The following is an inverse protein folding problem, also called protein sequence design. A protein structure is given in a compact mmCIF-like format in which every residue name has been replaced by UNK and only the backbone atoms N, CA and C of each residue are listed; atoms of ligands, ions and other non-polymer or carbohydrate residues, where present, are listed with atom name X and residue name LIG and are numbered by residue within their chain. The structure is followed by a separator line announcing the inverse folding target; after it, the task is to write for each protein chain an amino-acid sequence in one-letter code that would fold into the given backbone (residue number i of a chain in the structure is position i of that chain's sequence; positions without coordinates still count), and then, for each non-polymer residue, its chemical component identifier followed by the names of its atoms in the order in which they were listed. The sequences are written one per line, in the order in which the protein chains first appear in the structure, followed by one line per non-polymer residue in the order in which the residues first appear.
data_IF_518635679936
#
_entry.id   IF_518635679936
#
_cell.length_a   1.000
_cell.length_b   1.000
_cell.length_c   1.000
_cell.angle_alpha   90.00
_cell.angle_beta   90.00
_cell.angle_gamma   90.00
#
_symmetry.space_group_name_H-M   'P 1'
#
loop_
_entity.id
_entity.type
_entity.pdbx_description
1 polymer ?
#
# COMPACT_ATOMS: atom_id res chain seq x y z
N UNK A 1 -66.46 27.92 30.72
CA UNK A 1 -65.44 27.32 29.58
C UNK A 1 -64.75 28.29 29.41
N UNK A 2 -63.65 27.21 29.72
CA UNK A 2 -61.90 27.77 29.47
C UNK A 2 -61.62 27.30 28.25
N UNK A 3 -61.22 28.17 27.19
CA UNK A 3 -61.20 28.39 26.01
C UNK A 3 -59.64 27.87 25.55
N UNK A 4 -58.44 26.84 25.88
CA UNK A 4 -57.40 26.80 25.76
C UNK A 4 -56.62 26.91 24.60
N UNK A 5 -56.20 27.70 24.30
CA UNK A 5 -55.49 28.92 23.23
C UNK A 5 -54.21 28.00 22.69
N UNK A 6 -54.37 26.49 22.32
CA UNK A 6 -52.94 25.83 22.15
C UNK A 6 -52.12 26.71 21.55
N UNK A 7 -50.76 27.63 22.41
CA UNK A 7 -49.86 28.06 21.47
C UNK A 7 -49.30 27.29 20.10
N UNK A 8 -50.29 27.56 18.87
CA UNK A 8 -49.77 26.99 17.59
C UNK A 8 -48.29 27.50 17.45
N UNK A 9 -47.90 28.51 17.82
CA UNK A 9 -46.30 29.29 17.75
C UNK A 9 -45.66 28.18 18.00
N UNK A 10 -45.79 27.33 19.09
CA UNK A 10 -44.26 26.36 20.19
C UNK A 10 -44.21 25.10 19.16
N UNK A 11 -45.46 24.76 18.61
CA UNK A 11 -45.71 24.07 18.16
C UNK A 11 -45.11 23.54 16.60
N UNK A 12 -44.59 24.73 15.70
CA UNK A 12 -44.27 24.73 14.61
C UNK A 12 -42.31 24.99 15.02
N UNK A 13 -41.87 25.98 16.34
CA UNK A 13 -41.15 25.81 16.40
C UNK A 13 -40.22 24.26 16.73
N UNK A 14 -40.73 23.92 17.81
CA UNK A 14 -40.60 22.59 17.90
C UNK A 14 -40.24 21.58 16.45
N UNK A 15 -41.12 21.38 15.83
CA UNK A 15 -41.20 20.38 14.30
C UNK A 15 -39.89 21.48 13.57
N UNK A 16 -39.48 22.37 13.54
CA UNK A 16 -38.26 23.07 12.90
C UNK A 16 -36.92 23.01 13.76
N UNK A 17 -36.91 22.39 14.21
CA UNK A 17 -36.25 22.22 15.28
C UNK A 17 -35.70 20.50 15.03
N UNK A 18 -36.54 20.05 14.74
CA UNK A 18 -36.21 18.29 14.02
C UNK A 18 -35.56 17.77 12.87
N UNK A 19 -35.76 19.11 11.58
CA UNK A 19 -35.37 18.92 10.60
C UNK A 19 -34.39 19.30 10.26
N UNK A 20 -32.82 19.41 11.11
CA UNK A 20 -31.82 19.84 10.98
C UNK A 20 -30.96 18.64 10.79
N UNK A 21 -30.61 18.18 9.46
CA UNK A 21 -30.23 17.73 8.81
C UNK A 21 -28.40 17.01 9.79
N UNK A 22 -28.14 15.66 10.54
CA UNK A 22 -27.35 15.48 10.93
C UNK A 22 -26.15 15.34 9.71
N UNK A 23 -25.27 16.00 9.90
CA UNK A 23 -23.95 16.44 9.35
C UNK A 23 -23.06 15.42 9.39
N UNK A 24 -23.49 14.02 9.55
CA UNK A 24 -22.27 13.12 9.51
C UNK A 24 -20.94 13.79 9.04
N UNK A 25 -20.09 13.99 9.94
CA UNK A 25 -18.79 14.34 9.59
C UNK A 25 -18.01 13.25 9.76
N UNK A 26 -17.75 12.87 8.07
CA UNK A 26 -17.00 11.69 7.49
C UNK A 26 -15.21 11.58 7.63
N UNK A 27 -14.97 11.26 9.24
CA UNK A 27 -13.48 10.96 9.69
C UNK A 27 -13.01 10.25 8.08
N UNK A 28 -11.54 11.40 8.02
CA UNK A 28 -11.10 10.83 7.18
C UNK A 28 -10.03 9.20 7.50
N UNK A 29 -10.66 8.33 7.00
CA UNK A 29 -9.88 7.02 7.38
C UNK A 29 -8.18 7.18 6.81
N UNK A 30 -7.82 6.96 8.14
CA UNK A 30 -6.12 7.29 8.04
C UNK A 30 -5.86 5.75 7.97
N UNK A 31 -5.43 5.17 6.79
CA UNK A 31 -5.36 3.67 6.37
C UNK A 31 -4.20 3.60 7.47
N UNK A 32 -4.14 2.31 8.36
CA UNK A 32 -3.48 1.69 9.44
C UNK A 32 -1.82 1.20 8.24
N UNK A 33 -0.97 1.75 9.11
CA UNK A 33 0.45 1.27 8.15
C UNK A 33 0.60 0.09 7.77
N UNK A 34 -0.19 -0.74 8.94
CA UNK A 34 0.07 -2.45 9.08
C UNK A 34 -1.29 -2.90 7.86
N UNK A 35 -2.66 -1.70 7.66
CA UNK A 35 -3.44 -2.32 7.52
C UNK A 35 -3.28 -2.45 5.74
N UNK A 36 -1.73 -2.31 4.99
CA UNK A 36 -1.85 -2.38 3.48
C UNK A 36 -1.88 -3.74 3.22
N UNK A 37 -2.79 -4.06 2.17
CA UNK A 37 -2.89 -5.37 1.73
C UNK A 37 -2.28 -5.91 1.74
N UNK A 38 -1.86 -7.62 1.23
CA UNK A 38 -0.48 -8.01 1.34
C UNK A 38 0.08 -8.30 0.04
N UNK A 39 -0.74 -8.20 -1.17
CA UNK A 39 -0.45 -8.06 -2.59
C UNK A 39 -0.08 -6.87 -2.50
N UNK A 40 -0.23 -5.34 -1.94
CA UNK A 40 0.37 -3.98 -2.09
C UNK A 40 2.04 -4.48 -1.45
N UNK A 41 2.31 -5.03 -0.81
CA UNK A 41 4.00 -5.20 -0.32
C UNK A 41 4.67 -6.22 -1.47
N UNK A 42 3.75 -6.84 -2.70
CA UNK A 42 4.60 -7.55 -3.17
C UNK A 42 4.72 -6.37 -4.43
N UNK A 43 6.30 -6.78 -4.98
CA UNK A 43 6.74 -6.20 -6.01
C UNK A 43 7.34 -7.34 -7.07
N UNK A 44 7.08 -7.04 -8.25
CA UNK A 44 7.74 -7.91 -9.19
C UNK A 44 8.32 -7.19 -10.00
N UNK A 45 9.64 -7.59 -10.66
CA UNK A 45 10.69 -7.02 -11.96
C UNK A 45 10.28 -7.69 -12.86
N UNK A 46 10.08 -7.56 -13.79
CA UNK A 46 9.78 -8.86 -15.48
C UNK A 46 10.33 -8.34 -16.49
N UNK A 47 11.11 -9.29 -17.40
CA UNK A 47 11.37 -9.03 -18.39
C UNK A 47 13.21 -8.87 -18.49
N UNK A 48 13.57 -8.18 -17.10
CA UNK A 48 15.19 -8.23 -16.73
C UNK A 48 15.83 -9.75 -17.06
N UNK A 49 17.39 -9.09 -17.69
CA UNK A 49 18.53 -9.44 -17.62
C UNK A 49 18.90 -10.14 -16.08
N UNK A 50 18.70 -11.48 -15.62
CA UNK A 50 19.10 -11.39 -14.38
C UNK A 50 20.40 -12.26 -13.92
N UNK A 51 21.38 -11.97 -12.97
CA UNK A 51 22.66 -11.86 -13.03
C UNK A 51 22.30 -13.29 -11.43
N UNK A 52 22.40 -14.20 -11.45
CA UNK A 52 21.66 -15.01 -10.36
C UNK A 52 23.40 -14.84 -9.88
N UNK A 53 24.57 -15.42 -10.05
CA UNK A 53 25.25 -15.72 -9.70
C UNK A 53 26.60 -15.46 -10.82
N UNK A 54 27.88 -16.03 -10.55
CA UNK A 54 28.88 -16.01 -11.32
C UNK A 54 28.46 -17.30 -12.56
N UNK A 55 28.49 -16.99 -13.69
CA UNK A 55 28.23 -18.02 -15.08
C UNK A 55 26.81 -18.28 -15.02
N UNK A 56 25.88 -17.91 -14.09
CA UNK A 56 24.56 -18.25 -13.79
C UNK A 56 23.55 -17.08 -14.64
N UNK A 57 23.00 -16.50 -15.64
CA UNK A 57 22.41 -15.25 -16.20
C UNK A 57 21.21 -16.00 -16.76
N UNK A 58 19.69 -15.14 -16.26
CA UNK A 58 18.63 -15.47 -17.30
C UNK A 58 18.40 -13.96 -18.21
N UNK A 59 18.79 -14.16 -19.03
CA UNK A 59 18.59 -13.15 -20.68
C UNK A 59 17.16 -12.44 -20.20
N UNK A 60 16.51 -13.00 -19.63
CA UNK A 60 14.68 -12.03 -19.88
C UNK A 60 14.00 -13.14 -18.48
N UNK A 61 14.09 -12.19 -17.40
CA UNK A 61 13.66 -13.19 -16.29
C UNK A 61 12.71 -12.33 -15.52
N UNK A 62 12.04 -12.53 -14.31
CA UNK A 62 11.23 -12.35 -13.40
C UNK A 62 11.26 -13.17 -11.93
N UNK A 63 11.49 -11.75 -11.09
CA UNK A 63 11.68 -11.64 -9.47
C UNK A 63 10.59 -11.09 -8.96
N UNK A 64 9.82 -11.89 -8.09
CA UNK A 64 8.97 -11.78 -7.45
C UNK A 64 9.01 -11.64 -5.83
N UNK A 65 9.07 -10.00 -5.58
CA UNK A 65 9.48 -9.80 -3.71
C UNK A 65 8.40 -9.74 -3.04
N UNK A 66 8.21 -9.95 -1.65
CA UNK A 66 7.08 -9.85 -0.89
C UNK A 66 7.78 -9.76 0.22
N UNK A 67 7.01 -8.60 1.00
CA UNK A 67 7.82 -8.36 2.31
C UNK A 67 9.66 -7.77 2.47
N UNK A 68 10.01 -7.28 1.16
CA UNK A 68 11.52 -7.28 1.40
C UNK A 68 12.79 -8.54 1.31
N UNK A 69 11.61 -9.84 0.78
CA UNK A 69 12.32 -10.99 0.83
C UNK A 69 11.90 -11.49 -0.63
N UNK A 70 12.92 -12.20 -1.87
CA UNK A 70 12.88 -12.60 -2.88
C UNK A 70 12.17 -14.10 -2.67
N UNK A 71 10.84 -14.19 -3.03
CA UNK A 71 10.06 -15.06 -2.96
C UNK A 71 10.04 -16.33 -4.00
N UNK A 72 10.56 -15.55 -5.42
CA UNK A 72 10.73 -16.01 -6.56
C UNK A 72 11.20 -15.57 -7.66
N UNK A 73 12.54 -16.59 -8.46
CA UNK A 73 12.86 -16.18 -9.38
C UNK A 73 12.95 -17.14 -10.81
N UNK A 74 12.99 -16.53 -11.97
CA UNK A 74 12.76 -17.62 -13.06
C UNK A 74 12.24 -16.97 -14.38
N UNK A 75 12.45 -17.67 -15.26
CA UNK A 75 11.66 -16.83 -16.60
C UNK A 75 10.39 -16.88 -17.01
N UNK A 76 9.56 -17.63 -15.98
CA UNK A 76 8.00 -17.83 -16.21
C UNK A 76 7.64 -17.64 -14.67
N UNK A 77 7.37 -16.92 -13.88
CA UNK A 77 6.72 -16.54 -12.30
C UNK A 77 5.57 -16.41 -12.42
N UNK A 78 4.97 -16.83 -11.44
CA UNK A 78 3.01 -16.46 -11.43
C UNK A 78 2.99 -15.59 -10.48
N UNK A 79 2.59 -13.77 -10.87
CA UNK A 79 2.47 -13.00 -10.17
C UNK A 79 0.77 -12.99 -9.58
N UNK A 80 0.76 -12.67 -8.35
CA UNK A 80 -0.59 -12.50 -8.05
C UNK A 80 -1.03 -11.26 -8.43
N UNK A 81 -2.24 -11.51 -8.59
CA UNK A 81 -3.00 -9.87 -8.62
C UNK A 81 -2.64 -8.81 -6.98
N UNK A 82 -2.86 -7.67 -7.70
CA UNK A 82 -2.90 -6.64 -6.96
C UNK A 82 -0.87 -6.18 -6.31
N UNK A 83 0.36 -7.38 -6.79
CA UNK A 83 1.12 -7.27 -6.93
C UNK A 83 1.76 -5.98 -8.05
N UNK A 84 2.53 -4.95 -7.19
CA UNK A 84 3.43 -3.64 -8.06
C UNK A 84 4.22 -3.92 -8.89
N UNK A 85 4.19 -4.10 -10.32
CA UNK A 85 4.95 -4.80 -11.72
C UNK A 85 5.65 -3.41 -11.75
N UNK A 86 6.84 -3.74 -12.19
CA UNK A 86 8.05 -3.19 -12.37
C UNK A 86 8.20 -3.74 -13.73
N UNK A 87 8.41 -2.89 -15.29
CA UNK A 87 9.01 -3.50 -16.52
C UNK A 87 10.65 -3.07 -16.52
N UNK A 88 11.44 -4.64 -16.32
CA UNK A 88 12.60 -4.53 -16.27
C UNK A 88 13.52 -4.56 -17.58
N UNK A 89 12.20 -4.53 -19.04
CA UNK A 89 13.05 -4.75 -20.11
C UNK A 89 14.17 -4.21 -20.24
N UNK A 90 15.37 -4.47 -20.84
CA UNK A 90 16.63 -3.69 -21.22
C UNK A 90 17.35 -3.42 -19.72
N UNK A 91 17.04 -4.02 -18.50
CA UNK A 91 17.65 -3.78 -17.51
C UNK A 91 18.51 -4.83 -17.44
N UNK A 92 19.34 -5.01 -16.43
CA UNK A 92 20.40 -6.02 -15.59
C UNK A 92 19.86 -6.14 -14.27
N UNK A 93 19.90 -6.81 -13.65
CA UNK A 93 19.47 -7.15 -11.80
C UNK A 93 21.11 -7.85 -11.52
N UNK A 94 21.25 -7.05 -10.40
CA UNK A 94 22.38 -8.18 -9.86
C UNK A 94 21.95 -8.84 -8.31
N UNK A 95 22.57 -9.21 -7.83
CA UNK A 95 22.74 -9.40 -6.15
C UNK A 95 23.13 -8.44 -5.45
N UNK A 96 22.85 -7.52 -4.52
CA UNK A 96 23.19 -6.56 -3.92
C UNK A 96 25.23 -7.07 -3.32
N UNK A 97 25.61 -5.91 -3.30
CA UNK A 97 27.04 -5.49 -3.26
C UNK A 97 26.97 -5.66 -1.56
N UNK A 98 27.93 -6.85 -0.58
CA UNK A 98 28.43 -7.13 0.61
C UNK A 98 29.34 -6.60 0.68
N UNK A 99 29.47 -5.61 1.56
CA UNK A 99 30.92 -5.03 1.69
C UNK A 99 31.46 -5.42 2.98
N UNK A 100 32.38 -6.37 3.12
CA UNK A 100 33.26 -7.13 4.66
C UNK A 100 33.96 -6.83 5.27
N UNK A 101 34.54 -5.21 4.37
CA UNK A 101 35.53 -4.66 4.54
C UNK A 101 35.88 -3.14 4.97
N UNK A 102 34.14 -2.46 5.21
CA UNK A 102 34.27 -1.54 5.31
C UNK A 102 34.05 -0.97 6.38
N UNK A 103 34.88 0.42 6.78
CA UNK A 103 35.09 1.13 8.38
C UNK A 103 33.83 1.85 8.38
N UNK A 104 33.03 2.14 7.49
CA UNK A 104 31.96 3.30 6.96
C UNK A 104 30.88 2.57 8.40
N UNK A 105 30.45 3.97 9.24
CA UNK A 105 29.71 3.74 10.56
C UNK A 105 30.63 3.33 11.50
N UNK A 106 31.85 2.99 11.68
CA UNK A 106 32.32 2.61 13.09
C UNK A 106 32.86 4.08 13.52
N UNK A 107 32.60 4.48 14.90
CA UNK A 107 33.14 6.02 15.22
C UNK A 107 34.46 5.48 15.77
N UNK A 108 35.42 6.78 15.54
CA UNK A 108 36.70 6.56 15.92
C UNK A 108 36.40 6.83 17.56
N UNK A 109 36.52 6.53 18.22
CA UNK A 109 36.46 6.98 19.60
C UNK A 109 37.72 7.36 20.11
#
# INVERSE_FOLDING_TARGET
MHTRRTNRRYVVAFVLLLLLPAVAETQPIIPDPDDVPEASRSIAIEGARLVIRPGEVLERGTILMRDGLIVRVGKSVNIPLGTRRIDGDGMTVYAGFIDGGSVAGVLDE
#
